data_IF_091602206402
#
_entry.id   IF_091602206402
#
_cell.length_a   1.000
_cell.length_b   1.000
_cell.length_c   1.000
_cell.angle_alpha   90.00
_cell.angle_beta   90.00
_cell.angle_gamma   90.00
#
_symmetry.space_group_name_H-M   'P 1'
#
loop_
_entity.id
_entity.type
_entity.pdbx_description
1 polymer ?
#
# COMPACT_ATOMS: atom_id res chain seq x y z
N UNK A 1 9.43 -3.35 22.96
CA UNK A 1 7.71 -3.63 23.13
C UNK A 1 7.93 -1.71 22.97
N UNK A 2 6.96 -1.39 22.29
CA UNK A 2 6.66 -0.07 21.69
C UNK A 2 5.81 -0.20 23.02
N UNK A 3 6.03 1.71 23.31
CA UNK A 3 4.75 1.99 24.07
C UNK A 3 3.36 1.87 23.21
N UNK A 4 2.21 2.15 23.93
CA UNK A 4 1.15 2.18 22.82
C UNK A 4 1.10 3.37 22.51
N UNK A 5 1.32 4.78 22.57
CA UNK A 5 1.41 5.74 21.65
C UNK A 5 2.12 5.68 20.86
N UNK A 6 3.43 4.86 20.89
CA UNK A 6 4.67 5.00 19.62
C UNK A 6 4.25 3.63 19.07
N UNK A 7 3.33 2.29 19.05
CA UNK A 7 2.39 1.63 17.92
C UNK A 7 1.15 2.75 17.32
N UNK A 8 0.49 3.60 17.99
CA UNK A 8 -0.59 4.38 17.14
C UNK A 8 0.11 5.44 16.16
N UNK A 9 1.64 6.32 16.82
CA UNK A 9 2.09 6.76 15.54
C UNK A 9 2.95 6.23 14.41
N UNK A 10 2.98 4.94 14.74
CA UNK A 10 3.39 3.69 13.67
C UNK A 10 2.69 3.52 12.64
N UNK A 11 1.03 3.14 13.15
CA UNK A 11 0.05 2.96 12.21
C UNK A 11 -0.30 3.79 11.18
N UNK A 12 -0.04 5.03 12.04
CA UNK A 12 -0.90 6.62 11.43
C UNK A 12 0.22 6.46 10.20
N UNK A 13 1.58 6.12 10.57
CA UNK A 13 2.67 6.47 9.64
C UNK A 13 2.46 5.57 8.24
N UNK A 14 2.19 4.17 8.25
CA UNK A 14 2.07 3.13 7.58
C UNK A 14 0.90 3.78 7.26
N UNK A 15 -0.34 3.97 7.35
CA UNK A 15 -1.43 4.54 6.90
C UNK A 15 -1.47 5.58 5.60
N UNK A 16 -0.38 6.69 6.35
CA UNK A 16 0.03 7.57 5.43
C UNK A 16 0.44 7.16 4.21
N UNK A 17 1.46 6.05 4.28
CA UNK A 17 2.26 5.83 3.40
C UNK A 17 1.36 4.98 2.38
N UNK A 18 0.72 3.99 2.60
CA UNK A 18 -0.18 3.59 1.87
C UNK A 18 -1.12 4.21 1.02
N UNK A 19 -1.61 5.48 1.83
CA UNK A 19 -2.63 6.33 0.85
C UNK A 19 -1.80 7.26 0.07
N UNK A 20 -0.70 7.12 0.02
CA UNK A 20 0.31 8.07 -0.81
C UNK A 20 0.63 7.08 -2.14
N UNK A 21 1.00 5.83 -1.74
CA UNK A 21 0.95 4.57 -3.03
C UNK A 21 -0.43 4.34 -3.88
N UNK A 22 -1.50 4.75 -2.80
CA UNK A 22 -2.69 4.37 -3.99
C UNK A 22 -2.83 5.45 -4.52
N UNK A 23 -2.80 6.79 -4.02
CA UNK A 23 -2.84 8.32 -4.82
C UNK A 23 -1.95 8.14 -5.94
N UNK A 24 -0.61 7.67 -6.06
CA UNK A 24 0.03 7.29 -7.24
C UNK A 24 -0.12 6.38 -7.86
N UNK A 25 -0.96 5.33 -7.80
CA UNK A 25 -1.54 4.00 -8.27
C UNK A 25 -2.06 4.68 -9.27
N UNK A 26 -3.62 5.45 -8.69
CA UNK A 26 -4.91 5.60 -9.49
C UNK A 26 -4.22 6.90 -10.50
N UNK A 27 -3.10 7.91 -10.10
CA UNK A 27 -2.58 8.83 -10.98
C UNK A 27 -2.27 8.23 -12.01
N UNK A 28 -1.67 6.71 -12.14
CA UNK A 28 -0.64 6.32 -12.79
C UNK A 28 -1.77 5.23 -14.05
N UNK A 29 -3.13 5.22 -13.57
CA UNK A 29 -3.64 4.62 -14.02
C UNK A 29 -4.39 5.31 -14.91
N UNK A 30 -4.82 6.76 -14.07
CA UNK A 30 -5.95 7.75 -15.23
C UNK A 30 -4.64 8.05 -16.18
N UNK A 31 -3.26 7.89 -15.92
CA UNK A 31 -2.57 8.43 -17.41
C UNK A 31 -2.31 7.66 -18.35
N UNK A 32 -2.33 6.08 -17.89
CA UNK A 32 -2.62 5.41 -19.02
C UNK A 32 -4.12 5.57 -19.35
N UNK A 33 -5.16 5.57 -18.76
CA UNK A 33 -6.32 5.92 -19.33
C UNK A 33 -6.74 6.82 -20.53
N UNK A 34 -6.40 7.95 -19.47
CA UNK A 34 -6.32 9.12 -20.51
C UNK A 34 -5.34 8.83 -22.24
N UNK A 35 -4.31 8.35 -22.02
CA UNK A 35 -3.13 8.28 -23.23
C UNK A 35 -3.67 7.27 -24.29
N UNK A 36 -4.70 5.83 -23.85
CA UNK A 36 -4.66 4.88 -24.38
C UNK A 36 -6.71 5.15 -24.98
N UNK A 37 -6.83 5.86 -24.30
CA UNK A 37 -8.83 6.20 -24.25
C UNK A 37 -9.05 7.04 -25.04
N UNK A 38 -7.70 8.50 -25.54
CA UNK A 38 -8.02 8.86 -26.41
C UNK A 38 -6.97 9.19 -27.42
N UNK A 39 -6.04 8.79 -27.64
CA UNK A 39 -4.78 8.82 -28.36
C UNK A 39 -4.49 7.42 -28.71
N UNK A 40 -4.12 7.54 -30.35
CA UNK A 40 -3.53 6.31 -30.94
C UNK A 40 -2.04 5.40 -30.21
N UNK A 41 -2.68 3.74 -30.09
CA UNK A 41 -1.53 3.41 -29.47
C UNK A 41 -0.05 3.33 -30.18
N UNK A 42 0.35 4.64 -30.76
CA UNK A 42 1.11 4.31 -31.94
C UNK A 42 2.14 4.99 -31.28
N UNK A 43 2.93 4.57 -30.11
CA UNK A 43 4.27 5.45 -29.50
C UNK A 43 4.57 4.83 -28.27
N UNK A 44 3.83 3.74 -27.36
CA UNK A 44 4.42 3.10 -26.33
C UNK A 44 4.78 1.74 -26.49
N UNK A 45 5.92 2.10 -26.58
CA UNK A 45 7.40 0.85 -26.48
C UNK A 45 6.79 -0.31 -26.14
N UNK A 46 6.68 -2.17 -25.99
CA UNK A 46 7.06 -2.32 -25.04
C UNK A 46 7.48 -2.34 -23.95
N UNK A 47 8.76 -2.17 -24.05
CA UNK A 47 10.05 -1.73 -22.87
C UNK A 47 9.10 -0.83 -22.06
N UNK A 48 8.27 0.27 -22.67
CA UNK A 48 7.68 1.12 -21.60
C UNK A 48 6.19 0.28 -21.14
N UNK A 49 5.91 -0.54 -21.17
CA UNK A 49 4.98 -1.36 -20.73
C UNK A 49 5.51 -2.08 -20.05
N UNK A 50 6.71 -2.66 -20.05
CA UNK A 50 7.36 -3.75 -18.74
C UNK A 50 7.68 -2.72 -17.63
N UNK A 51 8.54 -1.89 -18.25
CA UNK A 51 8.39 -0.70 -17.40
C UNK A 51 7.81 -0.20 -16.13
N UNK A 52 6.52 -0.09 -16.49
CA UNK A 52 5.30 -0.03 -16.14
C UNK A 52 4.54 -0.61 -15.14
N UNK A 53 4.55 -2.16 -15.80
CA UNK A 53 4.52 -3.39 -15.03
C UNK A 53 5.40 -3.43 -13.57
N UNK A 54 6.56 -3.21 -14.09
CA UNK A 54 7.81 -3.46 -12.68
C UNK A 54 6.98 -2.03 -11.74
N UNK A 55 7.15 -1.04 -12.07
CA UNK A 55 6.67 0.21 -10.97
C UNK A 55 5.25 -0.33 -10.60
N UNK A 56 3.96 -0.98 -11.25
CA UNK A 56 3.52 -1.27 -10.57
C UNK A 56 3.00 -2.18 -9.16
N UNK A 57 4.21 -3.51 -9.78
CA UNK A 57 4.89 -4.19 -9.05
C UNK A 57 5.39 -4.21 -8.02
N UNK A 58 6.19 -3.52 -7.94
CA UNK A 58 6.97 -2.57 -6.50
C UNK A 58 6.00 -1.82 -6.14
N UNK A 59 5.27 -1.30 -6.40
CA UNK A 59 4.19 -0.11 -5.55
C UNK A 59 2.96 -0.83 -4.84
N UNK A 60 3.13 -2.37 -5.46
CA UNK A 60 1.97 -3.28 -4.44
C UNK A 60 2.46 -4.24 -3.40
N UNK A 61 3.83 -4.49 -4.14
CA UNK A 61 4.98 -5.04 -3.21
C UNK A 61 4.92 -4.21 -1.58
N UNK A 62 5.38 -2.62 -1.93
CA UNK A 62 5.69 -1.62 -0.79
C UNK A 62 4.06 -1.52 0.12
N UNK A 63 2.93 -1.48 -0.79
CA UNK A 63 1.95 -1.32 -0.09
C UNK A 63 1.91 -2.71 1.18
N UNK A 64 1.76 -4.16 0.42
CA UNK A 64 1.59 -5.16 1.21
C UNK A 64 2.75 -5.39 2.39
N UNK A 65 4.61 -4.77 2.35
CA UNK A 65 4.89 -4.62 3.43
C UNK A 65 4.29 -3.41 4.53
N UNK A 66 3.37 -2.50 3.94
CA UNK A 66 3.22 -1.69 5.14
C UNK A 66 2.14 -1.72 5.79
N UNK A 67 0.69 -3.14 5.09
CA UNK A 67 -0.09 -3.82 5.73
C UNK A 67 0.41 -4.38 6.84
N UNK A 68 1.09 -5.69 6.11
CA UNK A 68 1.95 -6.34 7.15
C UNK A 68 2.75 -5.77 8.49
N UNK A 69 3.29 -5.05 8.24
CA UNK A 69 3.77 -4.34 9.49
C UNK A 69 2.42 -3.30 10.08
N UNK A 70 1.42 -2.78 10.26
CA UNK A 70 0.27 -2.17 10.53
C UNK A 70 -0.35 -2.94 11.46
N UNK A 71 -0.86 -4.51 10.94
CA UNK A 71 -1.30 -5.76 11.71
C UNK A 71 -0.35 -5.80 12.85
N UNK A 72 0.36 -5.77 12.03
CA UNK A 72 1.20 -6.27 13.60
C UNK A 72 1.19 -5.62 14.74
N UNK A 73 2.17 -4.17 14.16
CA UNK A 73 1.58 -2.66 15.25
C UNK A 73 0.47 -3.03 15.98
N UNK A 74 -0.95 -3.68 15.42
CA UNK A 74 -2.17 -3.22 15.70
C UNK A 74 -2.44 -4.46 16.75
N UNK A 75 -1.73 -6.02 16.18
CA UNK A 75 -2.11 -7.15 17.28
C UNK A 75 -1.01 -6.19 18.52
N UNK A 76 0.06 -5.95 18.52
CA UNK A 76 0.96 -5.43 19.76
C UNK A 76 0.24 -4.11 20.94
N UNK A 77 -0.62 -3.76 20.09
CA UNK A 77 -1.33 -2.52 20.50
C UNK A 77 -2.94 -3.21 21.48
N UNK A 78 -3.30 -4.04 20.76
CA UNK A 78 -4.39 -5.01 21.08
C UNK A 78 -3.97 -5.74 22.85
N UNK A 79 -3.02 -6.40 22.41
CA UNK A 79 -1.95 -7.09 23.62
C UNK A 79 -1.37 -5.68 24.97
N UNK A 80 -1.09 -5.09 24.74
CA UNK A 80 -0.95 -4.08 25.45
C UNK A 80 -1.95 -3.29 26.00
N UNK A 81 -2.83 -3.34 25.28
CA UNK A 81 -4.73 -2.56 25.65
C UNK A 81 -5.22 -3.42 26.62
N UNK A 82 -4.62 -4.58 26.92
CA UNK A 82 -5.40 -6.19 27.61
C UNK A 82 -6.88 -6.12 26.70
N UNK A 83 -7.06 -6.03 25.30
CA UNK A 83 -7.88 -6.58 24.32
C UNK A 83 -7.26 -7.96 24.09
N UNK A 84 -7.74 -9.02 24.91
CA UNK A 84 -7.34 -10.39 24.36
C UNK A 84 -7.74 -10.75 22.94
N UNK A 85 -7.38 -11.11 21.94
CA UNK A 85 -7.74 -10.90 20.53
C UNK A 85 -8.24 -12.36 20.54
N UNK A 86 -9.85 -11.88 20.69
CA UNK A 86 -11.10 -12.89 20.24
C UNK A 86 -10.86 -12.67 18.68
N UNK A 87 -10.28 -13.75 18.04
CA UNK A 87 -10.12 -14.59 17.05
C UNK A 87 -9.25 -14.86 16.26
N UNK A 88 -8.52 -15.62 16.43
CA UNK A 88 -8.03 -16.83 15.89
C UNK A 88 -8.71 -18.09 16.10
N UNK A 89 -10.24 -17.77 15.53
CA UNK A 89 -11.06 -19.32 15.57
C UNK A 89 -12.18 -19.15 13.82
N UNK A 90 -11.87 -20.12 13.19
CA UNK A 90 -12.46 -20.99 12.33
C UNK A 90 -12.23 -19.85 11.02
#
# INVERSE_FOLDING_TARGET
>A
MKTPQRLIESIQGHQREMSICQGALETIGDLIHRRHGEADLEGISERDLEGFGLAVRAMANAIGTHVEETDGDLDELAILLGEETAQHVA
#
